data_IF_522200408099
#
_entry.id   IF_522200408099
#
_cell.length_a   1.000
_cell.length_b   1.000
_cell.length_c   1.000
_cell.angle_alpha   90.00
_cell.angle_beta   90.00
_cell.angle_gamma   90.00
#
_symmetry.space_group_name_H-M   'P 1'
#
loop_
_entity.id
_entity.type
_entity.pdbx_description
1 polymer ?
#
# COMPACT_ATOMS: atom_id res chain seq x y z
N UNK A 1 16.28 7.13 10.87
CA UNK A 1 15.52 5.83 10.09
C UNK A 1 14.72 6.33 8.91
N UNK A 2 14.70 5.49 7.88
CA UNK A 2 13.83 5.92 6.70
C UNK A 2 12.62 5.17 6.65
N UNK A 3 11.62 5.96 6.33
CA UNK A 3 10.14 5.35 5.95
C UNK A 3 10.09 5.06 4.60
N UNK A 4 9.76 3.68 3.96
CA UNK A 4 9.32 3.55 2.57
C UNK A 4 7.83 3.10 2.90
N UNK A 5 7.29 3.58 2.26
CA UNK A 5 5.79 2.90 1.49
C UNK A 5 5.56 2.28 0.03
N UNK A 6 5.67 0.57 0.10
CA UNK A 6 5.29 0.41 -1.41
C UNK A 6 4.15 0.05 -1.34
N UNK A 7 3.00 1.23 -2.22
CA UNK A 7 1.87 1.07 -2.45
C UNK A 7 0.95 0.22 -3.49
N UNK A 8 -0.23 -0.15 -4.40
CA UNK A 8 -0.60 0.14 -5.20
C UNK A 8 -1.36 -1.54 -5.25
N UNK A 9 -1.72 -1.54 -6.76
CA UNK A 9 -2.80 -2.96 -6.63
C UNK A 9 -2.07 -4.11 -5.82
N UNK A 10 -3.09 -5.29 -5.39
CA UNK A 10 -2.84 -6.68 -5.42
C UNK A 10 -2.53 -7.28 -6.26
N UNK A 11 -1.75 -8.71 -6.15
CA UNK A 11 -1.47 -9.23 -7.29
C UNK A 11 -0.11 -9.03 -7.80
N UNK A 12 0.43 -8.06 -7.44
CA UNK A 12 1.59 -7.00 -8.45
C UNK A 12 2.97 -7.77 -7.82
N UNK A 13 3.17 -8.31 -7.29
CA UNK A 13 4.07 -9.39 -6.59
C UNK A 13 4.70 -8.18 -5.45
N UNK A 14 4.05 -7.05 -4.34
CA UNK A 14 4.56 -6.07 -3.64
C UNK A 14 5.42 -6.97 -2.93
N UNK A 15 4.84 -8.12 -2.20
CA UNK A 15 5.53 -8.65 -0.56
C UNK A 15 6.50 -9.36 -0.54
N UNK A 16 6.83 -9.82 -2.46
CA UNK A 16 8.16 -10.16 -2.87
C UNK A 16 8.86 -9.22 -3.52
N UNK A 17 8.56 -8.34 -3.69
CA UNK A 17 9.87 -7.31 -3.65
C UNK A 17 10.06 -6.64 -2.65
N UNK A 18 9.25 -6.28 -1.68
CA UNK A 18 9.15 -5.83 0.01
C UNK A 18 10.20 -6.87 0.80
N UNK A 19 10.14 -8.28 0.47
CA UNK A 19 11.29 -9.33 1.04
C UNK A 19 12.42 -8.70 0.17
N UNK A 20 12.89 -9.07 -1.20
CA UNK A 20 13.96 -8.80 -1.80
C UNK A 20 14.09 -7.30 -1.21
N UNK A 21 13.59 -6.46 -1.08
CA UNK A 21 14.16 -5.16 -0.60
C UNK A 21 14.89 -5.47 0.42
N UNK A 22 14.33 -5.98 1.90
CA UNK A 22 14.42 -5.93 2.88
C UNK A 22 16.17 -6.75 3.23
N UNK A 23 15.84 -8.10 2.40
CA UNK A 23 17.55 -8.93 2.20
C UNK A 23 18.58 -8.13 1.38
N UNK A 24 18.19 -7.33 0.29
CA UNK A 24 19.54 -6.70 0.34
C UNK A 24 19.77 -5.45 0.85
N UNK A 25 18.85 -4.75 1.69
CA UNK A 25 19.32 -3.89 2.97
C UNK A 25 20.20 -4.25 4.01
N UNK A 26 19.01 -5.33 4.26
CA UNK A 26 20.03 -6.48 5.58
C UNK A 26 21.61 -6.66 4.73
N UNK A 27 21.62 -7.13 4.22
CA UNK A 27 22.89 -7.80 2.98
C UNK A 27 24.02 -6.62 2.99
N UNK A 28 23.47 -5.45 2.93
CA UNK A 28 24.02 -4.23 3.16
C UNK A 28 24.53 -3.75 4.91
N UNK A 29 24.16 -4.44 5.15
CA UNK A 29 24.35 -4.41 7.44
C UNK A 29 23.63 -2.75 7.65
N UNK A 30 22.33 -3.00 7.02
CA UNK A 30 21.28 -1.96 7.49
C UNK A 30 20.28 -2.91 8.68
N UNK A 31 19.54 -2.22 9.50
CA UNK A 31 18.79 -2.75 10.27
C UNK A 31 17.31 -2.50 9.54
N UNK A 32 16.40 -3.55 9.18
CA UNK A 32 15.14 -3.42 8.42
C UNK A 32 13.92 -4.12 9.27
N UNK A 33 13.09 -3.11 9.39
CA UNK A 33 11.94 -3.49 9.92
C UNK A 33 10.64 -3.42 8.72
N UNK A 34 9.90 -4.54 8.46
CA UNK A 34 8.80 -4.96 7.98
C UNK A 34 7.55 -4.85 8.45
N UNK A 35 6.69 -3.98 7.98
CA UNK A 35 4.83 -4.25 8.35
C UNK A 35 4.37 -4.56 7.32
N UNK A 36 3.81 -5.92 7.15
CA UNK A 36 3.16 -6.43 6.51
C UNK A 36 1.50 -5.62 6.52
N UNK A 37 0.65 -5.87 5.52
CA UNK A 37 -0.63 -6.04 4.82
C UNK A 37 -1.56 -5.69 5.79
N UNK A 38 -2.15 -4.71 6.59
CA UNK A 38 -3.03 -5.30 7.83
C UNK A 38 -4.53 -6.26 7.42
N UNK A 39 -5.06 -6.11 6.25
CA UNK A 39 -6.36 -6.81 5.35
C UNK A 39 -6.34 -8.30 6.05
N UNK A 40 -5.16 -8.82 6.19
CA UNK A 40 -5.35 -10.71 6.31
C UNK A 40 -5.83 -10.75 7.22
N UNK A 41 -5.72 -9.52 8.80
CA UNK A 41 -5.87 -9.51 10.19
C UNK A 41 -7.18 -9.28 10.50
N UNK A 42 -7.67 -8.97 9.29
CA UNK A 42 -8.89 -8.35 9.56
C UNK A 42 -10.43 -9.29 9.50
N UNK A 43 -10.94 -9.35 10.65
CA UNK A 43 -12.37 -10.04 11.14
C UNK A 43 -13.60 -9.90 10.57
N UNK A 44 -13.46 -8.86 9.54
CA UNK A 44 -14.73 -8.40 8.75
C UNK A 44 -14.55 -8.62 7.64
N UNK A 45 -15.71 -8.29 6.69
CA UNK A 45 -15.59 -8.24 5.44
C UNK A 45 -15.22 -7.45 4.39
N UNK A 46 -14.29 -8.17 3.61
CA UNK A 46 -13.55 -6.88 2.92
C UNK A 46 -13.46 -7.39 1.35
N UNK A 47 -12.97 -6.68 0.20
CA UNK A 47 -13.11 -6.63 -1.03
C UNK A 47 -14.33 -5.98 -1.45
N UNK A 48 -15.15 -6.40 -1.84
CA UNK A 48 -16.43 -5.91 -2.42
C UNK A 48 -17.66 -5.79 -1.48
N UNK A 49 -17.39 -6.43 -0.73
CA UNK A 49 -18.23 -6.24 0.68
C UNK A 49 -17.19 -4.92 1.87
N UNK A 50 -16.57 -4.66 1.57
CA UNK A 50 -16.03 -3.54 2.26
C UNK A 50 -17.09 -2.51 2.09
N UNK A 51 -17.23 -2.34 4.03
CA UNK A 51 -17.89 -0.43 4.16
C UNK A 51 -17.06 0.07 5.46
N UNK A 52 -17.76 1.09 5.86
CA UNK A 52 -17.03 2.11 6.73
C UNK A 52 -16.38 1.32 7.66
N UNK A 53 -17.73 0.16 8.63
CA UNK A 53 -16.82 0.02 9.83
C UNK A 53 -15.42 -0.91 9.52
N UNK A 54 -15.18 -1.68 8.12
CA UNK A 54 -14.21 -2.29 8.21
C UNK A 54 -12.97 -1.67 7.52
N UNK A 55 -13.65 -0.75 6.78
CA UNK A 55 -12.64 0.53 6.32
C UNK A 55 -11.61 1.16 7.63
N UNK A 56 -12.90 1.35 8.38
CA UNK A 56 -12.42 1.99 9.32
C UNK A 56 -11.53 0.88 10.67
N UNK A 57 -11.60 -0.28 10.61
CA UNK A 57 -10.76 -1.38 11.71
C UNK A 57 -9.39 -1.39 10.88
N UNK A 58 -9.04 -0.96 9.20
CA UNK A 58 -7.98 -1.27 8.37
C UNK A 58 -6.95 -0.13 8.69
N UNK A 59 -7.99 1.26 8.87
CA UNK A 59 -7.50 2.27 8.81
C UNK A 59 -6.78 2.28 10.81
N UNK A 60 -7.42 2.24 11.36
CA UNK A 60 -6.88 1.97 13.02
C UNK A 60 -5.72 1.26 13.44
N UNK A 61 -6.04 0.30 12.73
CA UNK A 61 -4.82 -0.88 12.94
C UNK A 61 -3.51 -0.29 11.68
N UNK A 62 -3.62 0.18 10.63
CA UNK A 62 -2.63 0.52 9.88
C UNK A 62 -2.09 1.85 10.19
N UNK A 63 -2.69 2.70 10.63
CA UNK A 63 -2.22 3.64 11.64
C UNK A 63 -1.23 3.54 12.76
N UNK A 64 -1.76 2.15 13.30
CA UNK A 64 -1.06 1.92 14.71
C UNK A 64 0.48 1.22 14.21
N UNK A 65 0.31 0.36 13.06
CA UNK A 65 1.27 0.29 12.41
C UNK A 65 2.64 1.19 12.40
N UNK A 66 1.90 2.41 11.40
CA UNK A 66 2.43 3.52 11.07
C UNK A 66 3.27 4.09 12.50
N UNK A 67 2.70 4.03 13.39
CA UNK A 67 3.16 4.42 14.98
C UNK A 67 4.03 3.54 15.73
N UNK A 68 3.65 2.31 15.21
CA UNK A 68 4.61 1.18 15.71
C UNK A 68 6.03 1.31 15.42
N UNK A 69 7.09 0.93 16.34
CA UNK A 69 8.54 0.73 15.94
C UNK A 69 9.06 2.30 15.80
N UNK A 70 8.45 3.18 15.78
CA UNK A 70 9.02 4.88 15.83
C UNK A 70 10.50 4.93 16.73
N UNK A 71 10.59 4.24 17.70
CA UNK A 71 11.55 4.37 18.77
C UNK A 71 12.52 3.20 19.06
N UNK A 72 12.17 2.31 17.95
CA UNK A 72 13.44 1.33 17.59
C UNK A 72 14.82 1.64 16.60
N UNK A 73 15.86 0.99 16.99
CA UNK A 73 16.78 1.16 16.27
C UNK A 73 17.47 0.40 15.00
N UNK A 74 16.60 1.26 13.94
CA UNK A 74 16.28 0.54 12.71
C UNK A 74 17.18 1.77 11.72
N UNK A 75 17.46 1.49 10.74
CA UNK A 75 17.90 2.36 9.65
C UNK A 75 16.86 2.26 8.74
N UNK A 76 16.17 1.29 8.48
CA UNK A 76 14.68 1.32 7.56
C UNK A 76 13.17 1.09 8.12
N UNK A 77 12.63 1.53 7.57
CA UNK A 77 11.21 0.48 8.01
C UNK A 77 10.40 0.60 6.62
N UNK A 78 10.29 -0.78 6.24
CA UNK A 78 9.00 -0.84 4.60
C UNK A 78 7.89 -1.38 5.22
N UNK A 79 6.84 -0.26 4.61
CA UNK A 79 5.29 -0.64 4.79
C UNK A 79 5.03 -1.72 3.45
N UNK A 80 4.41 -2.65 3.38
CA UNK A 80 3.82 -3.20 2.57
C UNK A 80 2.06 -3.05 2.30
N UNK A 81 1.82 -1.91 1.44
CA UNK A 81 0.75 -1.10 1.61
C UNK A 81 0.53 -0.25 2.91
N UNK A 82 -0.23 0.74 2.29
CA UNK A 82 -0.48 1.66 3.40
C UNK A 82 -2.18 2.15 3.40
N UNK A 83 -2.41 3.20 4.01
CA UNK A 83 -3.46 4.10 3.79
C UNK A 83 -4.33 3.98 2.07
N UNK A 84 -3.29 4.50 1.46
CA UNK A 84 -3.75 4.32 -0.42
C UNK A 84 -4.69 3.72 -0.72
N UNK A 85 -4.23 2.13 -0.22
CA UNK A 85 -4.92 0.86 -0.62
C UNK A 85 -5.43 0.86 -0.02
N UNK A 86 -6.41 1.49 0.89
CA UNK A 86 -7.50 1.23 1.91
C UNK A 86 -8.76 2.43 0.70
N UNK A 87 -7.98 3.33 1.27
CA UNK A 87 -8.86 4.67 0.37
C UNK A 87 -9.09 3.62 -1.30
N UNK A 88 -8.07 3.30 -1.78
CA UNK A 88 -8.62 2.64 -3.38
C UNK A 88 -9.43 1.90 -2.90
N UNK A 89 -9.75 1.06 -2.31
CA UNK A 89 -11.07 0.20 -1.88
C UNK A 89 -12.24 -0.04 -1.34
N UNK A 90 -12.33 1.44 -0.90
CA UNK A 90 -13.01 2.18 -0.55
C UNK A 90 -13.75 3.20 -1.44
N UNK A 91 -12.99 3.53 -2.14
CA UNK A 91 -13.87 4.67 -3.33
C UNK A 91 -14.31 3.63 -4.31
N UNK A 92 -14.02 2.12 -4.64
CA UNK A 92 -14.34 1.42 -5.85
C UNK A 92 -15.51 1.06 -4.96
N UNK A 93 -15.33 0.53 -3.26
CA UNK A 93 -16.99 -0.08 -3.12
C UNK A 93 -18.51 0.96 -3.07
N UNK A 94 -17.69 2.43 -2.58
CA UNK A 94 -18.56 3.67 -2.67
C UNK A 94 -19.98 3.88 -3.97
N UNK A 95 -18.58 3.47 -5.07
CA UNK A 95 -19.61 3.54 -6.13
C UNK A 95 -20.51 4.51 -6.60
N UNK A 96 -20.41 6.16 -5.70
CA UNK A 96 -20.95 7.15 -5.87
C UNK A 96 -22.34 7.16 -4.93
N UNK A 97 -22.12 6.63 -3.86
CA UNK A 97 -23.09 6.86 -2.64
C UNK A 97 -22.89 7.95 -2.22
N UNK A 98 -23.51 8.99 -2.72
CA UNK A 98 -23.39 9.96 -1.66
C UNK A 98 -23.66 10.37 -0.04
N UNK A 99 -24.12 8.88 0.70
CA UNK A 99 -24.56 9.22 1.57
C UNK A 99 -23.46 8.88 2.92
N UNK A 100 -22.14 8.28 1.96
CA UNK A 100 -20.85 7.66 2.69
C UNK A 100 -19.81 8.71 2.39
N UNK A 101 -20.13 10.00 1.56
CA UNK A 101 -19.05 10.63 0.78
C UNK A 101 -18.27 11.20 2.08
N UNK A 102 -19.02 11.98 2.73
CA UNK A 102 -18.19 12.43 4.26
C UNK A 102 -17.05 11.61 4.67
N UNK A 103 -17.46 10.30 4.69
CA UNK A 103 -16.68 9.59 5.30
C UNK A 103 -15.69 9.31 4.11
N UNK A 104 -15.73 9.15 3.24
CA UNK A 104 -14.52 9.17 2.08
C UNK A 104 -13.67 10.25 2.35
N UNK A 105 -14.42 11.38 2.47
CA UNK A 105 -13.60 12.57 2.39
C UNK A 105 -12.66 12.96 3.75
N UNK A 106 -13.00 12.72 4.70
CA UNK A 106 -12.62 12.16 5.96
C UNK A 106 -11.39 11.18 5.62
N UNK A 107 -11.31 9.99 5.34
CA UNK A 107 -10.52 9.15 5.15
C UNK A 107 -9.39 9.79 4.11
N UNK A 108 -9.81 10.16 2.94
CA UNK A 108 -8.63 11.15 2.14
C UNK A 108 -7.92 11.97 2.54
N UNK A 109 -8.33 12.85 3.68
CA UNK A 109 -7.55 13.94 4.73
C UNK A 109 -6.54 13.17 5.09
N UNK A 110 -6.73 11.60 6.09
CA UNK A 110 -6.07 11.02 7.05
C UNK A 110 -4.98 10.37 6.07
N UNK A 111 -5.45 9.86 4.81
CA UNK A 111 -4.11 9.12 3.83
C UNK A 111 -3.62 10.40 3.35
N UNK A 112 -3.24 11.33 3.25
CA UNK A 112 -2.48 12.69 3.49
C UNK A 112 -1.81 12.71 4.19
N UNK A 113 -2.43 13.14 5.63
CA UNK A 113 -1.52 13.32 6.93
C UNK A 113 -0.66 11.29 6.94
N UNK A 114 -0.91 10.65 6.56
CA UNK A 114 -0.09 9.39 6.45
C UNK A 114 0.49 9.12 5.63
N UNK A 115 0.25 9.84 4.63
CA UNK A 115 1.38 9.99 3.27
C UNK A 115 2.56 10.88 3.70
N UNK A 116 2.74 11.94 4.18
CA UNK A 116 3.58 12.67 4.75
C UNK A 116 4.68 12.30 5.85
N UNK A 117 3.95 11.06 6.08
CA UNK A 117 5.28 10.48 7.17
C UNK A 117 5.95 9.48 6.49
N UNK A 118 5.85 9.28 5.42
CA UNK A 118 7.26 8.66 4.40
C UNK A 118 8.36 9.28 3.73
N UNK A 119 8.87 9.02 3.77
CA UNK A 119 10.33 9.05 2.96
C UNK A 119 10.30 9.37 1.63
N UNK A 120 9.67 7.71 0.92
CA UNK A 120 9.84 7.26 -0.08
C UNK A 120 8.15 6.76 -0.31
N UNK A 121 7.80 6.87 -1.06
CA UNK A 121 6.28 6.46 -1.52
C UNK A 121 6.44 5.80 -3.13
N UNK A 122 6.17 4.39 -3.18
CA UNK A 122 6.60 3.81 -4.45
C UNK A 122 4.92 3.10 -4.77
N UNK A 123 4.75 3.30 -6.26
CA UNK A 123 3.67 2.98 -6.80
C UNK A 123 4.03 1.28 -7.60
N UNK A 124 3.42 0.40 -6.72
CA UNK A 124 3.71 -0.61 -7.85
C UNK A 124 2.13 -0.86 -8.77
N UNK A 125 2.55 -1.36 -9.49
CA UNK A 125 1.59 -1.22 -11.43
C UNK A 125 1.55 -2.65 -11.51
N UNK A 126 0.30 -3.11 -11.46
CA UNK A 126 -0.08 -4.65 -12.08
C UNK A 126 0.84 -5.07 -12.66
N UNK A 127 1.42 -6.60 -13.01
CA UNK A 127 1.96 -7.08 -13.60
C UNK A 127 1.29 -8.61 -13.88
N UNK A 128 0.92 -8.61 -15.26
CA UNK A 128 0.70 -9.55 -16.32
C UNK A 128 0.92 -10.98 -15.90
N UNK A 129 2.29 -10.96 -15.70
CA UNK A 129 3.30 -12.03 -15.44
C UNK A 129 3.03 -13.27 -14.33
N UNK A 130 2.62 -12.09 -13.10
CA UNK A 130 2.29 -12.96 -11.98
C UNK A 130 1.17 -13.68 -12.22
N UNK A 131 1.74 -14.72 -11.43
CA UNK A 131 0.17 -16.08 -11.46
C UNK A 131 -0.79 -15.66 -10.16
N UNK A 132 -1.86 -15.06 -10.21
CA UNK A 132 -2.65 -14.79 -9.25
C UNK A 132 -2.92 -16.27 -8.55
N UNK A 133 -2.20 -16.64 -6.99
CA UNK A 133 -2.97 -17.10 -6.63
C UNK A 133 -3.93 -16.65 -5.76
N UNK A 134 -5.28 -17.31 -6.30
CA UNK A 134 -6.69 -17.36 -5.74
C UNK A 134 -6.58 -17.71 -4.01
N UNK A 135 -6.32 -16.63 -3.25
CA UNK A 135 -6.82 -17.06 -1.71
C UNK A 135 -8.05 -16.30 -1.98
N UNK A 136 -8.92 -16.23 -0.53
CA UNK A 136 -10.49 -15.59 -0.49
C UNK A 136 -10.12 -14.08 -0.49
N UNK A 137 -8.88 -13.30 -0.37
CA UNK A 137 -8.59 -12.01 -0.43
C UNK A 137 -8.17 -11.77 -2.08
N UNK A 138 -8.29 -12.18 -3.12
CA UNK A 138 -7.72 -11.52 -4.41
C UNK A 138 -8.75 -12.30 -5.42
N UNK A 139 -9.26 -11.19 -5.96
CA UNK A 139 -10.34 -11.66 -6.87
C UNK A 139 -9.24 -12.07 -8.11
N UNK A 140 -9.12 -12.93 -9.29
CA UNK A 140 -8.97 -12.44 -10.17
C UNK A 140 -10.10 -12.11 -11.82
N UNK A 141 -10.17 -10.42 -10.94
CA UNK A 141 -10.77 -9.41 -11.99
C UNK A 141 -9.78 -8.78 -12.53
N UNK A 142 -9.58 -8.47 -13.51
CA UNK A 142 -8.47 -8.07 -14.61
C UNK A 142 -8.79 -6.61 -14.50
N UNK A 143 -10.30 -5.80 -14.77
CA UNK A 143 -11.16 -4.71 -14.83
C UNK A 143 -10.93 -4.41 -12.94
N UNK A 144 -11.42 -4.85 -12.22
CA UNK A 144 -11.30 -4.66 -11.16
C UNK A 144 -9.68 -3.93 -10.43
N UNK A 145 -8.86 -4.87 -11.03
CA UNK A 145 -7.45 -4.45 -10.52
C UNK A 145 -7.02 -2.78 -10.99
N UNK A 146 -7.52 -2.87 -12.40
CA UNK A 146 -7.25 -1.63 -13.53
C UNK A 146 -7.90 -0.42 -13.05
N UNK A 147 -9.24 -0.19 -12.53
CA UNK A 147 -9.88 0.75 -11.61
C UNK A 147 -8.99 0.56 -10.28
N UNK A 148 -8.61 0.05 -9.67
CA UNK A 148 -8.30 0.33 -8.38
C UNK A 148 -7.02 1.26 -8.75
N UNK A 149 -5.92 0.43 -9.27
CA UNK A 149 -4.43 1.00 -10.45
C UNK A 149 -4.80 2.47 -10.44
N UNK A 150 -5.93 3.09 -11.11
CA UNK A 150 -6.20 4.10 -11.45
C UNK A 150 -7.15 4.82 -10.25
N UNK A 151 -7.65 4.69 -9.91
CA UNK A 151 -8.24 5.20 -8.57
C UNK A 151 -6.58 5.54 -7.27
N UNK A 152 -6.02 4.62 -7.01
CA UNK A 152 -4.93 4.38 -6.38
C UNK A 152 -3.70 5.74 -7.14
N UNK A 153 -3.33 5.40 -8.39
CA UNK A 153 -2.85 6.96 -8.99
C UNK A 153 -3.82 8.06 -8.50
N UNK A 154 -5.11 8.43 -9.12
CA UNK A 154 -5.62 9.55 -9.33
C UNK A 154 -5.48 9.93 -7.57
N UNK A 155 -5.57 9.41 -6.37
CA UNK A 155 -5.64 9.58 -5.01
C UNK A 155 -4.36 9.76 -4.72
N UNK A 156 -3.19 9.30 -5.42
CA UNK A 156 -1.57 9.85 -5.47
C UNK A 156 -1.55 11.56 -5.86
N UNK A 157 -1.72 11.67 -7.05
CA UNK A 157 -1.55 12.77 -7.76
C UNK A 157 -2.45 13.70 -7.07
N UNK A 158 -3.71 13.84 -6.53
CA UNK A 158 -4.41 14.88 -6.38
C UNK A 158 -4.02 15.08 -4.70
N UNK A 159 -3.40 14.15 -4.06
CA UNK A 159 -2.69 14.30 -2.80
C UNK A 159 -1.06 15.81 -3.00
N UNK A 160 -1.09 15.34 -4.19
CA UNK A 160 0.37 16.77 -4.38
C UNK A 160 1.96 15.60 -3.72
N UNK A 161 1.94 14.80 -3.30
CA UNK A 161 2.67 14.25 -2.99
C UNK A 161 3.73 12.94 -3.29
N UNK A 162 5.39 13.41 -3.67
CA UNK A 162 5.92 13.16 -4.55
C UNK A 162 5.83 11.29 -4.05
N UNK A 163 5.67 10.92 -5.26
CA UNK A 163 6.06 8.89 -5.40
C UNK A 163 6.62 8.42 -6.60
N UNK A 164 7.25 7.36 -6.64
CA UNK A 164 7.89 6.58 -7.85
C UNK A 164 7.20 5.97 -8.38
N UNK A 165 6.37 5.86 -9.56
CA UNK A 165 5.78 4.80 -9.70
C UNK A 165 7.11 3.59 -10.30
N UNK A 166 7.02 2.61 -10.06
CA UNK A 166 7.54 1.18 -10.29
C UNK A 166 7.89 0.90 -11.66
N UNK A 167 8.39 0.59 -12.63
CA UNK A 167 8.48 -0.72 -13.56
C UNK A 167 7.76 -1.81 -13.36
N UNK A 168 7.66 -2.64 -14.27
CA UNK A 168 6.90 -4.00 -14.23
C UNK A 168 7.58 -5.11 -13.79
N UNK A 169 8.95 -4.76 -14.15
CA UNK A 169 9.70 -6.07 -13.91
C UNK A 169 10.64 -6.44 -12.27
N UNK A 170 10.09 -7.27 -11.43
CA UNK A 170 10.79 -7.03 -9.96
C UNK A 170 11.93 -6.82 -9.88
N UNK A 171 13.11 -7.69 -10.88
CA UNK A 171 14.48 -7.13 -11.13
C UNK A 171 14.87 -5.76 -10.91
N UNK A 172 14.43 -5.10 -11.82
CA UNK A 172 14.47 -3.72 -12.49
C UNK A 172 13.28 -2.92 -11.30
N UNK A 173 12.81 -3.40 -10.56
CA UNK A 173 12.03 -2.42 -9.89
C UNK A 173 13.04 -1.95 -8.53
N UNK A 174 13.58 -3.45 -7.80
CA UNK A 174 14.28 -3.21 -7.08
C UNK A 174 15.68 -2.54 -7.08
N UNK A 175 16.21 -2.78 -8.62
CA UNK A 175 17.31 -1.90 -9.13
C UNK A 175 16.56 -0.17 -8.84
N UNK A 176 15.45 0.07 -9.28
CA UNK A 176 14.98 1.52 -9.13
C UNK A 176 15.06 1.73 -7.53
N UNK A 177 14.11 1.20 -7.26
CA UNK A 177 14.30 1.67 -5.73
C UNK A 177 15.65 1.92 -5.06
N UNK A 178 16.66 0.30 -5.25
CA UNK A 178 17.89 1.02 -4.21
C UNK A 178 18.60 2.51 -4.91
N UNK A 179 18.61 2.69 -5.95
CA UNK A 179 18.98 3.24 -7.00
C UNK A 179 18.74 5.44 -5.83
N UNK A 180 17.43 4.99 -5.77
CA UNK A 180 16.51 6.35 -4.55
C UNK A 180 17.09 5.95 -3.61
N UNK A 181 17.36 5.09 -2.66
CA UNK A 181 17.18 5.07 -0.98
C UNK A 181 18.63 5.21 -0.63
N UNK A 182 19.41 4.65 -1.71
CA UNK A 182 21.22 4.30 -1.04
C UNK A 182 22.17 4.79 -1.80
#
# INVERSE_FOLDING_TARGET
>A
MIKILVTGVFASGKTSLVSSLKSELENAGKKVAVFSEVARDCPLDLNLEQNPVSTSWLVMRQVRNEIELVDGNYDFIIFDRGIPDIIAHTKYTLKDNQEEQWFYDELEKLGKASLNNFHYVFLSKRSDKFIIEIDGMRLNDINYQKNLEEIHRNYLDKQSVEFTTLVEKNSDRLGQILSLII
#
